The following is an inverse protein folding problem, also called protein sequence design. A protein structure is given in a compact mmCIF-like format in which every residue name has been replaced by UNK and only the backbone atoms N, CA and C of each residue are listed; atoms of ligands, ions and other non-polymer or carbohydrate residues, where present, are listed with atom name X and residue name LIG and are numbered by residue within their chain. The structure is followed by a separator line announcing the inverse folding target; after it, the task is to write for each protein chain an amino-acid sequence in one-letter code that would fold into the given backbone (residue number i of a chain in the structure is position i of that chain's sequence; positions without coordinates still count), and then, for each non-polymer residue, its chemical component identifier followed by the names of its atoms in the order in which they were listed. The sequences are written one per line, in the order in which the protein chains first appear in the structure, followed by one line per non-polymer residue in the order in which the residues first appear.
data_IF_949932587112
#
_entry.id   IF_949932587112
#
_cell.length_a   1.000
_cell.length_b   1.000
_cell.length_c   1.000
_cell.angle_alpha   90.00
_cell.angle_beta   90.00
_cell.angle_gamma   90.00
#
_symmetry.space_group_name_H-M   'P 1'
#
loop_
_entity.id
_entity.type
_entity.pdbx_description
1 polymer ?
#
# COMPACT_ATOMS: atom_id res chain seq x y z
N UNK A 1 -29.11 17.08 3.21
CA UNK A 1 -27.91 16.94 3.95
C UNK A 1 -28.01 15.53 3.65
N UNK A 2 -26.72 14.99 2.85
CA UNK A 2 -26.60 13.27 3.02
C UNK A 2 -25.80 13.16 4.20
N UNK A 3 -26.50 11.78 4.52
CA UNK A 3 -26.45 11.34 5.98
C UNK A 3 -25.55 9.93 5.63
N UNK A 4 -24.14 10.49 6.46
CA UNK A 4 -23.17 9.25 6.37
C UNK A 4 -22.94 8.74 8.02
N UNK A 5 -24.17 9.28 8.78
CA UNK A 5 -23.64 8.37 10.08
C UNK A 5 -23.86 7.34 10.04
N UNK A 6 -24.29 6.14 9.12
CA UNK A 6 -24.26 4.93 9.00
C UNK A 6 -23.66 4.70 8.08
N UNK A 7 -22.54 5.30 7.60
CA UNK A 7 -21.43 4.77 6.68
C UNK A 7 -20.59 4.33 6.81
N UNK A 8 -20.13 3.18 6.73
CA UNK A 8 -18.84 2.36 6.92
C UNK A 8 -17.80 3.17 6.25
N UNK A 9 -16.42 3.29 7.18
CA UNK A 9 -15.42 3.60 6.41
C UNK A 9 -13.96 2.99 6.88
N UNK A 10 -13.51 2.27 5.61
CA UNK A 10 -12.31 1.76 5.20
C UNK A 10 -11.50 2.52 5.14
N UNK A 11 -10.44 2.71 5.57
CA UNK A 11 -8.96 2.89 5.31
C UNK A 11 -8.27 1.57 4.55
N UNK A 12 -7.95 1.76 3.01
CA UNK A 12 -7.69 0.28 2.72
C UNK A 12 -6.07 1.15 2.03
N UNK A 13 -5.16 1.88 2.95
CA UNK A 13 -3.80 1.93 2.84
C UNK A 13 -3.51 3.30 3.94
N UNK A 14 -3.05 2.11 5.04
CA UNK A 14 -2.54 2.90 6.49
C UNK A 14 -1.70 2.09 6.46
N UNK A 15 -0.86 3.07 7.31
CA UNK A 15 0.95 1.91 7.87
C UNK A 15 1.10 1.91 9.18
N UNK A 16 2.14 1.07 9.38
CA UNK A 16 2.11 0.74 10.75
C UNK A 16 4.33 0.98 10.40
N UNK A 17 4.63 1.15 11.70
CA UNK A 17 5.92 1.00 11.39
C UNK A 17 6.69 -0.18 12.22
N UNK A 18 7.00 -0.76 11.55
CA UNK A 18 7.85 -2.05 12.38
C UNK A 18 9.60 -1.89 12.53
N UNK A 19 9.86 -1.26 12.06
CA UNK A 19 11.49 -0.53 12.05
C UNK A 19 12.12 -0.78 13.73
N UNK A 20 10.95 0.04 14.97
CA UNK A 20 11.83 -0.53 16.17
C UNK A 20 11.29 -1.87 16.86
N UNK A 21 10.84 -2.61 16.31
CA UNK A 21 11.06 -4.08 16.65
C UNK A 21 11.63 -4.75 16.39
N UNK A 22 12.18 -5.60 17.41
CA UNK A 22 12.72 -6.48 17.82
C UNK A 22 12.55 -7.73 16.88
N UNK A 23 12.78 -7.33 15.42
CA UNK A 23 12.50 -8.58 14.39
C UNK A 23 13.35 -10.00 14.70
N UNK A 24 15.15 -9.77 15.20
CA UNK A 24 15.67 -11.43 15.94
C UNK A 24 14.99 -11.94 16.66
N UNK A 25 14.66 -11.58 17.56
CA UNK A 25 13.64 -12.75 18.50
C UNK A 25 12.84 -13.35 17.91
N UNK A 26 12.05 -13.06 16.84
CA UNK A 26 11.18 -13.34 15.75
C UNK A 26 11.69 -14.29 14.87
N UNK A 27 13.17 -14.33 14.78
CA UNK A 27 14.02 -15.45 13.79
C UNK A 27 14.56 -16.60 14.18
N UNK A 28 14.21 -17.68 13.15
CA UNK A 28 14.91 -18.49 13.46
C UNK A 28 16.86 -18.50 14.04
N UNK A 29 17.22 -19.07 15.28
CA UNK A 29 18.42 -19.46 15.89
C UNK A 29 19.61 -18.55 14.36
N UNK A 30 19.91 -19.26 13.45
CA UNK A 30 20.59 -19.25 12.51
C UNK A 30 20.71 -18.05 11.71
N UNK A 31 19.80 -17.42 11.53
CA UNK A 31 19.46 -16.20 11.02
C UNK A 31 19.46 -14.99 12.02
N UNK A 32 19.23 -15.29 13.17
CA UNK A 32 19.66 -13.92 14.27
C UNK A 32 20.41 -12.93 13.76
N UNK A 33 21.74 -13.17 13.41
CA UNK A 33 23.23 -12.58 13.05
C UNK A 33 22.37 -11.75 12.08
N UNK A 34 21.56 -12.31 11.05
CA UNK A 34 21.33 -11.43 10.25
C UNK A 34 19.98 -10.37 9.96
N UNK A 35 19.11 -10.47 10.83
CA UNK A 35 18.32 -9.37 11.02
C UNK A 35 18.99 -7.60 11.52
N UNK A 36 18.22 -6.75 10.98
CA UNK A 36 18.23 -5.64 10.58
C UNK A 36 18.95 -4.98 11.66
N UNK A 37 19.83 -3.65 11.64
CA UNK A 37 20.28 -3.46 12.58
C UNK A 37 20.31 -1.65 12.54
N UNK A 38 20.01 -1.17 13.24
CA UNK A 38 19.28 0.71 13.46
C UNK A 38 21.18 1.15 13.32
N UNK A 39 21.07 1.99 12.46
CA UNK A 39 22.51 2.61 12.69
C UNK A 39 21.97 4.41 13.04
N UNK A 40 23.10 5.49 13.10
CA UNK A 40 22.76 6.46 12.38
C UNK A 40 24.60 6.31 11.75
N UNK A 41 24.18 7.31 10.69
CA UNK A 41 25.35 8.01 9.57
C UNK A 41 25.82 9.16 10.90
N UNK A 42 27.13 9.99 9.90
CA UNK A 42 27.80 10.85 10.51
C UNK A 42 27.10 11.74 10.95
N UNK A 43 26.36 11.93 10.13
CA UNK A 43 24.94 13.35 9.92
C UNK A 43 23.97 13.11 11.25
N UNK A 44 23.72 11.95 11.53
CA UNK A 44 22.98 11.94 12.69
C UNK A 44 21.45 10.47 11.90
N UNK A 45 21.18 10.93 10.63
CA UNK A 45 20.16 10.26 9.66
C UNK A 45 20.07 8.66 10.49
N UNK A 46 19.24 8.32 10.29
CA UNK A 46 18.74 6.78 10.63
C UNK A 46 19.45 6.39 9.25
N UNK A 47 20.24 4.82 9.76
CA UNK A 47 20.01 3.78 8.95
C UNK A 47 19.62 2.51 9.16
N UNK A 48 19.53 1.54 8.06
CA UNK A 48 19.65 0.40 8.03
C UNK A 48 20.38 -0.46 7.85
N UNK A 49 21.61 -1.39 8.31
CA UNK A 49 22.18 -2.20 7.95
C UNK A 49 21.65 -3.83 8.09
N UNK A 50 21.55 -4.29 6.53
CA UNK A 50 20.56 -5.21 6.37
C UNK A 50 21.91 -5.81 4.91
N UNK A 51 21.49 -7.52 4.85
CA UNK A 51 22.38 -8.42 4.36
C UNK A 51 24.01 -7.32 3.50
N UNK A 52 24.44 -6.70 4.74
CA UNK A 52 25.91 -6.42 4.27
C UNK A 52 25.85 -4.95 3.83
N UNK A 53 24.66 -4.39 3.23
CA UNK A 53 24.59 -3.34 2.77
C UNK A 53 23.89 -1.74 3.80
N UNK A 54 24.09 -0.72 3.40
CA UNK A 54 23.39 0.19 4.31
C UNK A 54 21.98 0.83 3.69
N UNK A 55 20.83 1.01 3.93
CA UNK A 55 19.73 1.05 3.78
C UNK A 55 19.74 2.24 4.48
N UNK A 56 18.75 3.50 3.35
CA UNK A 56 17.84 4.06 4.00
C UNK A 56 16.71 3.71 5.13
N UNK A 57 16.68 4.38 6.32
CA UNK A 57 15.58 4.51 7.13
C UNK A 57 14.16 5.41 7.56
N UNK A 58 13.54 5.45 7.34
CA UNK A 58 12.63 6.74 8.20
C UNK A 58 13.52 7.52 8.96
N UNK A 59 13.52 9.03 8.19
CA UNK A 59 13.98 10.61 8.67
C UNK A 59 12.84 11.77 8.96
N UNK A 60 12.40 12.69 10.08
CA UNK A 60 12.06 13.45 9.78
C UNK A 60 10.71 13.21 10.41
N UNK A 61 9.76 14.23 10.41
CA UNK A 61 8.68 14.39 11.26
C UNK A 61 7.31 13.21 10.61
N UNK A 62 7.55 12.72 9.36
CA UNK A 62 7.11 11.81 9.11
C UNK A 62 7.56 10.21 8.68
N UNK A 63 7.39 8.96 8.78
CA UNK A 63 7.95 7.93 8.19
C UNK A 63 8.07 7.88 6.35
N UNK A 64 9.24 7.50 6.04
CA UNK A 64 9.88 7.67 4.54
C UNK A 64 10.43 8.89 4.07
N UNK A 65 10.46 9.92 5.04
CA UNK A 65 10.77 11.37 4.20
C UNK A 65 12.38 11.68 4.59
N UNK A 66 12.93 11.90 3.48
CA UNK A 66 14.73 12.30 4.25
C UNK A 66 14.80 13.75 3.45
N UNK A 67 15.26 14.56 4.80
CA UNK A 67 15.62 16.35 3.89
C UNK A 67 14.38 17.18 4.91
N UNK A 68 14.92 18.30 4.49
CA UNK A 68 13.91 19.56 4.95
C UNK A 68 12.43 19.05 4.60
N UNK A 69 11.76 19.90 6.10
CA UNK A 69 10.25 19.70 5.72
C UNK A 69 9.62 21.27 6.27
N UNK A 70 8.12 21.21 5.75
CA UNK A 70 7.39 22.27 6.21
C UNK A 70 6.70 21.37 7.11
N UNK A 71 6.27 22.94 8.30
CA UNK A 71 6.03 22.44 9.75
C UNK A 71 4.18 22.39 9.24
N UNK A 72 3.79 21.74 8.34
CA UNK A 72 2.38 21.42 7.80
C UNK A 72 2.65 19.81 7.26
N UNK A 73 4.66 19.20 7.26
CA UNK A 73 4.23 17.72 7.04
C UNK A 73 4.19 17.14 8.52
N UNK A 74 3.29 16.21 8.28
CA UNK A 74 3.21 15.48 9.66
C UNK A 74 4.38 14.80 10.49
N UNK A 75 4.46 14.34 11.86
CA UNK A 75 5.02 13.73 12.31
C UNK A 75 4.44 12.30 13.33
N UNK A 76 5.52 11.81 13.29
CA UNK A 76 5.44 10.18 13.74
C UNK A 76 4.44 10.09 15.18
N UNK A 77 3.57 9.26 14.66
CA UNK A 77 2.26 9.35 15.85
C UNK A 77 2.52 7.72 16.41
N UNK A 78 2.16 7.37 17.69
CA UNK A 78 2.28 6.44 18.49
C UNK A 78 1.61 5.51 18.33
N UNK A 79 0.49 5.72 16.93
CA UNK A 79 -0.39 4.57 16.22
C UNK A 79 0.32 3.60 15.47
N UNK A 80 1.34 4.33 15.00
CA UNK A 80 2.34 3.62 14.33
C UNK A 80 2.84 2.14 14.73
N UNK A 81 3.02 2.29 15.94
CA UNK A 81 3.95 0.98 16.98
C UNK A 81 2.55 0.67 18.21
N UNK A 82 1.57 1.42 18.70
CA UNK A 82 0.54 1.36 19.43
C UNK A 82 -0.61 0.43 19.28
N UNK A 83 -1.27 -0.32 18.72
CA UNK A 83 -2.75 -0.38 18.49
C UNK A 83 -3.92 0.09 19.40
N UNK A 84 -3.45 0.28 20.40
CA UNK A 84 -4.53 1.00 21.00
C UNK A 84 -4.28 2.26 20.83
N UNK A 85 -3.78 3.34 20.77
CA UNK A 85 -3.30 4.39 20.11
C UNK A 85 -3.65 4.27 18.98
N UNK A 86 -3.26 3.61 17.86
CA UNK A 86 -3.82 3.12 16.72
C UNK A 86 -5.48 3.22 16.43
N UNK A 87 -6.14 2.90 17.07
CA UNK A 87 -7.53 2.82 17.16
C UNK A 87 -8.64 4.24 17.66
N UNK A 88 -7.86 4.55 18.69
CA UNK A 88 -8.10 6.22 18.96
C UNK A 88 -7.80 7.16 17.91
N UNK A 89 -6.68 7.15 16.90
CA UNK A 89 -6.90 7.94 16.22
C UNK A 89 -7.87 8.02 14.93
N UNK A 90 -7.84 6.68 14.69
CA UNK A 90 -8.99 5.96 14.14
C UNK A 90 -10.61 6.40 13.94
N UNK A 91 -10.95 6.48 15.33
CA UNK A 91 -11.75 7.34 16.13
C UNK A 91 -11.69 8.50 15.41
N UNK A 92 -10.99 9.41 15.73
CA UNK A 92 -10.57 10.47 15.41
C UNK A 92 -10.95 11.23 13.79
N UNK A 93 -10.33 10.55 13.13
CA UNK A 93 -10.39 10.51 11.74
C UNK A 93 -11.53 9.91 10.86
N UNK A 94 -12.26 8.97 11.59
CA UNK A 94 -13.63 8.51 11.18
C UNK A 94 -13.29 7.35 10.66
N UNK A 95 -12.62 6.48 10.94
CA UNK A 95 -12.00 5.17 10.10
C UNK A 95 -12.53 4.16 10.97
N UNK A 96 -13.50 3.29 10.35
CA UNK A 96 -13.75 2.14 11.10
C UNK A 96 -13.22 0.82 10.92
N UNK A 97 -12.36 0.61 10.27
CA UNK A 97 -11.92 0.05 9.65
C UNK A 97 -10.83 0.40 8.63
N UNK A 98 -9.12 -0.43 9.16
CA UNK A 98 -8.12 -0.05 8.50
C UNK A 98 -7.29 -0.86 7.89
N UNK A 99 -6.59 -1.52 6.94
CA UNK A 99 -5.63 -2.06 6.31
C UNK A 99 -4.33 -1.66 6.05
N UNK A 100 -3.89 -2.31 7.05
CA UNK A 100 -2.32 -1.37 7.17
C UNK A 100 -1.07 -2.42 6.82
N UNK A 101 -0.33 -1.37 6.18
CA UNK A 101 0.70 -1.68 5.46
C UNK A 101 2.21 -1.45 6.39
N UNK A 102 2.94 -2.70 6.12
CA UNK A 102 4.34 -2.13 7.09
C UNK A 102 4.94 -0.85 6.43
N UNK A 103 5.96 0.20 6.74
CA UNK A 103 6.24 1.06 6.21
C UNK A 103 7.97 1.12 6.06
N UNK A 104 8.88 0.09 6.47
CA UNK A 104 10.30 0.02 6.79
C UNK A 104 10.70 -1.05 6.42
N UNK A 105 10.71 -2.41 6.61
CA UNK A 105 11.48 -3.47 6.49
C UNK A 105 9.94 -4.45 4.95
N UNK A 106 8.65 -3.97 5.13
CA UNK A 106 7.72 -4.33 3.88
C UNK A 106 8.43 -3.77 2.90
N UNK A 107 8.63 -2.58 2.96
CA UNK A 107 8.91 -1.72 1.63
C UNK A 107 10.57 -2.48 1.03
N UNK A 108 11.45 -2.88 2.18
CA UNK A 108 12.91 -2.96 1.68
C UNK A 108 13.06 -4.68 1.14
N UNK A 109 11.89 -5.84 1.98
CA UNK A 109 12.27 -6.82 2.37
C UNK A 109 12.43 -7.94 0.28
N UNK A 110 11.71 -7.02 -0.81
CA UNK A 110 11.98 -7.54 -1.81
C UNK A 110 12.81 -7.54 -2.81
N UNK A 111 13.28 -6.34 -2.07
CA UNK A 111 14.97 -5.68 -2.39
C UNK A 111 15.86 -6.77 -2.17
N UNK A 112 15.75 -7.54 -1.38
CA UNK A 112 17.18 -8.27 -0.54
C UNK A 112 17.66 -9.60 -2.14
N UNK A 113 18.84 -9.38 -2.08
CA UNK A 113 19.47 -10.44 -3.01
C UNK A 113 18.87 -12.03 -2.52
N UNK A 114 19.26 -12.60 -1.35
CA UNK A 114 18.78 -13.20 -0.43
C UNK A 114 17.52 -13.47 -0.12
N UNK A 115 16.77 -14.66 -1.04
CA UNK A 115 15.56 -14.97 -1.22
C UNK A 115 15.40 -16.24 0.26
N UNK A 116 16.31 -16.91 1.05
CA UNK A 116 15.59 -17.14 1.62
C UNK A 116 15.59 -16.13 3.30
N UNK A 117 16.91 -15.28 3.57
CA UNK A 117 16.47 -14.08 4.32
C UNK A 117 15.34 -13.32 4.18
N UNK A 118 14.50 -12.90 3.01
CA UNK A 118 13.70 -12.47 3.05
C UNK A 118 12.49 -13.22 2.82
N UNK A 119 12.26 -14.35 3.05
CA UNK A 119 11.38 -15.50 3.38
C UNK A 119 11.80 -15.49 5.35
N UNK A 120 12.51 -15.34 5.67
CA UNK A 120 12.62 -15.07 7.38
C UNK A 120 11.87 -13.92 7.86
N UNK A 121 12.40 -12.96 7.07
CA UNK A 121 11.88 -11.66 7.45
C UNK A 121 10.62 -11.70 7.39
N UNK A 122 10.57 -11.93 6.09
CA UNK A 122 8.41 -11.64 5.77
C UNK A 122 8.16 -12.21 6.82
N UNK A 123 8.09 -13.94 7.51
CA UNK A 123 7.30 -14.27 8.60
C UNK A 123 7.79 -13.42 9.58
N UNK A 124 9.11 -13.06 9.83
CA UNK A 124 8.98 -12.76 11.59
C UNK A 124 8.26 -11.39 11.43
N UNK A 125 8.37 -10.48 10.71
CA UNK A 125 7.04 -9.36 10.34
C UNK A 125 5.86 -9.39 10.02
N UNK A 126 5.23 -10.31 9.38
CA UNK A 126 3.96 -11.22 9.59
C UNK A 126 3.64 -11.46 11.01
N UNK A 127 4.62 -12.23 11.55
CA UNK A 127 3.96 -12.48 12.92
C UNK A 127 3.80 -11.28 13.80
N UNK A 128 4.32 -10.31 13.58
CA UNK A 128 4.26 -8.94 14.63
C UNK A 128 3.30 -8.34 14.01
N UNK A 129 3.02 -8.34 12.88
CA UNK A 129 1.96 -7.47 12.32
C UNK A 129 0.78 -7.98 12.90
N UNK A 130 0.42 -9.73 12.32
CA UNK A 130 -0.66 -10.11 13.25
C UNK A 130 -0.72 -9.68 14.72
N UNK A 131 0.14 -9.83 15.48
CA UNK A 131 -0.07 -9.60 17.24
C UNK A 131 -0.54 -8.42 16.99
N UNK A 132 0.43 -7.31 16.37
CA UNK A 132 -0.64 -5.74 16.63
C UNK A 132 -1.51 -6.17 16.11
N UNK A 133 -2.15 -6.23 15.24
CA UNK A 133 -3.76 -6.42 15.16
C UNK A 133 -4.88 -7.31 15.79
N UNK A 134 -4.38 -7.71 16.28
CA UNK A 134 -4.84 -8.96 17.34
C UNK A 134 -5.59 -7.51 18.63
N UNK A 135 -5.17 -6.26 18.73
CA UNK A 135 -5.63 -5.49 19.80
C UNK A 135 -7.36 -5.09 19.59
N UNK A 136 -7.45 -5.64 18.42
CA UNK A 136 -8.99 -5.15 17.38
C UNK A 136 -8.61 -6.01 16.51
N UNK A 137 -9.36 -7.04 16.19
CA UNK A 137 -8.77 -7.85 14.70
C UNK A 137 -10.44 -7.44 13.93
N UNK A 138 -11.43 -7.29 14.21
CA UNK A 138 -12.35 -6.56 13.14
C UNK A 138 -11.68 -4.95 12.43
N UNK A 139 -11.39 -4.55 13.10
CA UNK A 139 -10.57 -3.05 12.85
C UNK A 139 -9.48 -2.60 12.04
N UNK A 140 -8.43 -3.56 12.74
CA UNK A 140 -7.27 -3.31 12.45
C UNK A 140 -6.53 -5.10 11.43
N UNK A 141 -6.50 -5.01 10.17
CA UNK A 141 -6.43 -6.08 8.96
C UNK A 141 -4.81 -5.64 8.59
N UNK A 142 -4.13 -7.08 9.05
CA UNK A 142 -2.74 -6.78 8.14
C UNK A 142 -2.32 -7.12 6.94
N UNK A 143 -1.92 -6.56 6.27
CA UNK A 143 -1.49 -7.01 5.11
C UNK A 143 0.19 -7.51 4.69
N UNK A 144 -0.30 -8.88 4.56
CA UNK A 144 0.60 -9.53 4.57
C UNK A 144 1.90 -9.66 3.79
N UNK A 145 3.20 -9.76 4.21
CA UNK A 145 4.56 -9.86 3.45
C UNK A 145 4.66 -11.08 2.67
N UNK A 146 5.04 -11.10 1.37
CA UNK A 146 5.44 -11.95 0.51
C UNK A 146 7.03 -11.98 0.03
N UNK A 147 7.80 -12.88 -0.05
CA UNK A 147 9.34 -13.03 -0.84
C UNK A 147 9.22 -13.18 -2.22
N UNK A 148 8.80 -12.25 -2.68
CA UNK A 148 8.38 -11.97 -4.14
C UNK A 148 9.72 -12.60 -5.20
N UNK A 149 10.99 -12.63 -4.90
CA UNK A 149 12.15 -12.98 -5.22
C UNK A 149 12.40 -14.87 -5.04
N UNK A 150 11.57 -14.84 -4.08
CA UNK A 150 11.66 -16.52 -3.98
C UNK A 150 10.37 -17.12 -3.92
N UNK A 151 9.51 -17.26 -5.35
CA UNK A 151 8.11 -17.27 -5.46
C UNK A 151 8.02 -19.03 -4.87
N UNK A 152 8.18 -20.02 -4.59
CA UNK A 152 7.74 -21.14 -4.14
C UNK A 152 7.72 -21.07 -2.49
N UNK A 153 8.36 -19.97 -2.25
CA UNK A 153 8.48 -19.81 -0.60
C UNK A 153 7.45 -18.67 -0.56
N UNK A 154 6.68 -17.72 -1.04
CA UNK A 154 5.50 -16.64 -1.13
C UNK A 154 4.56 -17.39 -1.31
N UNK A 155 4.28 -18.77 -2.30
CA UNK A 155 3.67 -19.71 -2.03
C UNK A 155 2.83 -20.03 -0.11
N UNK A 156 3.88 -20.56 0.07
CA UNK A 156 3.59 -20.77 1.48
C UNK A 156 3.13 -19.54 2.57
N UNK A 157 4.47 -18.87 2.18
CA UNK A 157 4.06 -17.42 3.38
C UNK A 157 2.28 -17.44 2.81
N UNK A 158 1.88 -17.18 1.43
CA UNK A 158 0.94 -16.76 1.59
C UNK A 158 -0.74 -17.69 2.11
N UNK A 159 -0.23 -19.19 1.76
CA UNK A 159 -1.30 -20.26 2.32
C UNK A 159 -0.76 -20.16 4.15
N UNK A 160 -0.28 -19.48 4.88
CA UNK A 160 0.13 -19.30 6.42
C UNK A 160 -0.94 -17.77 6.55
N UNK A 161 -0.62 -16.87 5.60
CA UNK A 161 -1.26 -15.75 5.59
C UNK A 161 -2.80 -15.93 5.63
N UNK A 162 -3.51 -16.32 4.60
CA UNK A 162 -4.71 -16.61 4.64
C UNK A 162 -5.43 -17.65 5.71
N UNK A 163 -4.77 -18.37 6.36
CA UNK A 163 -5.05 -19.25 7.39
C UNK A 163 -4.97 -17.93 8.70
N UNK A 164 -4.30 -17.26 8.79
CA UNK A 164 -3.93 -16.42 10.01
C UNK A 164 -4.95 -15.04 9.42
N UNK A 165 -5.84 -15.07 8.70
CA UNK A 165 -7.11 -14.31 8.50
C UNK A 165 -6.42 -12.75 7.81
N UNK A 166 -5.31 -12.94 7.13
CA UNK A 166 -4.42 -11.47 6.59
C UNK A 166 -5.93 -11.83 5.05
N UNK A 167 -5.89 -10.09 4.83
CA UNK A 167 -6.92 -10.17 3.71
C UNK A 167 -6.46 -10.04 2.29
N UNK A 168 -5.17 -9.34 2.40
CA UNK A 168 -4.32 -9.07 1.47
C UNK A 168 -2.85 -9.39 1.09
N UNK A 169 -2.17 -9.55 0.65
CA UNK A 169 -0.79 -9.40 0.57
C UNK A 169 0.16 -8.50 -0.56
N UNK A 170 1.17 -7.79 -0.08
CA UNK A 170 1.99 -7.05 -0.74
C UNK A 170 2.68 -7.53 -1.80
N UNK A 171 2.47 -7.22 -2.85
CA UNK A 171 3.55 -7.24 -4.29
C UNK A 171 4.15 -5.90 -4.14
N UNK A 172 5.31 -5.69 -4.56
CA UNK A 172 6.09 -4.53 -4.83
C UNK A 172 5.98 -4.46 -6.58
N UNK A 173 6.65 -3.04 -6.78
CA UNK A 173 6.48 -2.90 -8.43
C UNK A 173 7.62 -3.58 -9.03
N UNK A 174 8.43 -3.94 -8.31
CA UNK A 174 9.22 -4.89 -9.13
C UNK A 174 10.17 -5.62 -8.14
N UNK A 175 11.12 -6.23 -8.26
CA UNK A 175 12.00 -7.08 -7.13
C UNK A 175 13.51 -7.23 -7.63
N UNK A 176 14.53 -7.39 -6.90
CA UNK A 176 15.68 -7.24 -7.11
C UNK A 176 16.03 -8.07 -8.36
N UNK A 177 17.09 -7.56 -8.98
CA UNK A 177 17.23 -7.97 -10.52
C UNK A 177 16.50 -7.38 -11.65
N UNK A 178 15.41 -6.41 -11.22
CA UNK A 178 14.46 -5.42 -12.19
C UNK A 178 13.60 -6.63 -13.03
N UNK A 179 12.92 -7.41 -12.30
CA UNK A 179 11.78 -8.24 -12.18
C UNK A 179 10.73 -7.71 -12.20
N UNK A 180 9.86 -7.14 -13.36
CA UNK A 180 8.44 -6.78 -13.14
C UNK A 180 7.81 -8.01 -12.98
N UNK A 181 6.22 -6.96 -12.45
CA UNK A 181 5.54 -8.25 -11.97
C UNK A 181 4.43 -9.08 -12.91
N UNK A 182 4.70 -8.65 -14.29
CA UNK A 182 4.17 -9.46 -15.49
C UNK A 182 5.43 -10.92 -15.53
N UNK A 183 6.45 -10.74 -15.07
CA UNK A 183 7.07 -12.13 -15.64
C UNK A 183 6.84 -13.24 -15.10
N UNK A 184 6.86 -14.42 -15.69
CA UNK A 184 6.54 -15.36 -15.88
C UNK A 184 6.47 -16.25 -14.60
N UNK A 185 8.15 -15.58 -13.69
CA UNK A 185 8.63 -16.45 -12.69
C UNK A 185 7.35 -15.98 -10.98
N UNK A 186 6.92 -14.88 -11.53
CA UNK A 186 5.52 -14.89 -10.61
C UNK A 186 4.28 -15.64 -10.71
N UNK A 187 3.85 -16.45 -11.76
CA UNK A 187 3.11 -17.33 -12.02
C UNK A 187 2.63 -18.34 -10.64
N UNK A 188 3.18 -18.38 -10.08
CA UNK A 188 2.76 -19.35 -8.65
C UNK A 188 2.23 -18.81 -7.46
N UNK A 189 2.73 -17.18 -7.76
CA UNK A 189 2.41 -16.68 -6.62
C UNK A 189 1.10 -15.95 -7.27
N UNK A 190 0.46 -15.93 -8.27
CA UNK A 190 -1.16 -15.33 -9.03
C UNK A 190 -1.66 -16.77 -8.79
N UNK A 191 -1.47 -18.09 -9.04
CA UNK A 191 -2.41 -18.98 -9.31
C UNK A 191 -2.61 -19.63 -7.21
N UNK A 192 -1.65 -19.15 -6.46
CA UNK A 192 -2.04 -19.43 -5.62
C UNK A 192 -3.09 -18.17 -4.86
N UNK A 193 -2.83 -17.08 -4.97
CA UNK A 193 -3.57 -16.23 -4.71
C UNK A 193 -5.10 -16.04 -5.38
N UNK A 194 -5.11 -16.58 -5.94
CA UNK A 194 -6.85 -16.49 -7.04
C UNK A 194 -6.77 -17.83 -6.55
N UNK A 195 -7.09 -19.05 -6.40
CA UNK A 195 -6.56 -19.93 -5.65
C UNK A 195 -7.30 -19.86 -4.03
N UNK A 196 -6.67 -18.92 -3.34
CA UNK A 196 -7.06 -18.80 -1.99
C UNK A 196 -8.44 -17.65 -1.79
N UNK A 197 -8.25 -16.99 -2.63
CA UNK A 197 -9.50 -15.95 -3.64
C UNK A 197 -8.90 -14.55 -2.61
N UNK A 198 -7.43 -14.77 -1.86
CA UNK A 198 -6.41 -13.78 -1.71
C UNK A 198 -6.54 -12.29 -2.77
N UNK A 199 -6.59 -10.90 -2.73
CA UNK A 199 -6.00 -9.84 -3.93
C UNK A 199 -4.67 -9.34 -3.13
N UNK A 200 -4.52 -9.46 -3.91
CA UNK A 200 -2.77 -8.63 -3.72
C UNK A 200 -2.61 -7.43 -4.11
N UNK A 201 -2.23 -6.13 -3.47
CA UNK A 201 -1.55 -5.20 -3.35
C UNK A 201 -0.50 -4.93 -3.81
N UNK A 202 -0.32 -4.24 -4.87
CA UNK A 202 0.75 -3.52 -5.68
C UNK A 202 1.15 -2.06 -4.71
N UNK A 203 2.16 -2.49 -4.25
CA UNK A 203 2.64 -0.90 -3.37
C UNK A 203 3.78 -0.68 -3.60
N UNK A 204 4.19 0.86 -4.52
CA UNK A 204 5.32 1.58 -4.47
C UNK A 204 6.42 1.78 -3.74
N UNK A 205 7.29 1.87 -4.19
CA UNK A 205 8.45 2.86 -3.08
C UNK A 205 9.34 3.69 -3.71
N UNK A 206 10.31 4.61 -2.95
CA UNK A 206 11.31 5.45 -3.91
C UNK A 206 12.30 4.89 -4.26
N UNK A 207 12.53 3.53 -4.06
CA UNK A 207 13.67 2.33 -4.79
C UNK A 207 15.12 2.93 -3.89
N UNK A 208 15.37 3.82 -3.03
CA UNK A 208 16.51 4.20 -2.55
C UNK A 208 16.42 5.59 -2.39
N UNK A 209 17.00 6.08 -1.26
CA UNK A 209 17.19 7.59 -0.78
C UNK A 209 18.30 7.88 -1.90
N UNK A 210 18.73 8.17 -2.86
CA UNK A 210 19.14 8.88 -3.79
C UNK A 210 20.80 8.08 -4.11
N UNK A 211 21.08 7.13 -3.31
CA UNK A 211 22.35 6.22 -3.13
C UNK A 211 21.88 4.79 -4.72
N UNK A 212 22.30 5.15 -5.48
CA UNK A 212 22.01 4.39 -6.69
C UNK A 212 23.02 3.25 -6.48
N UNK A 213 22.19 1.94 -6.68
CA UNK A 213 22.43 0.14 -6.36
C UNK A 213 22.34 -0.07 -4.98
N UNK A 214 21.64 0.65 -4.79
CA UNK A 214 22.17 0.28 -2.96
C UNK A 214 20.60 -0.78 -2.59
N UNK A 215 19.49 0.43 -3.48
CA UNK A 215 17.82 -0.84 -3.02
C UNK A 215 18.11 -1.73 -3.77
N UNK A 216 17.36 -3.16 -4.22
CA UNK A 216 17.07 -4.09 -5.30
C UNK A 216 16.16 -4.07 -6.05
N UNK A 217 15.03 -3.08 -5.46
CA UNK A 217 13.59 -2.54 -5.82
C UNK A 217 14.32 -0.87 -6.60
N UNK A 218 13.64 -0.59 -7.71
CA UNK A 218 13.76 0.89 -8.47
C UNK A 218 12.88 1.34 -8.39
N UNK A 219 12.63 2.48 -8.20
CA UNK A 219 11.79 3.38 -8.10
C UNK A 219 12.13 4.38 -9.01
N UNK A 220 11.15 4.56 -10.26
CA UNK A 220 11.20 5.34 -11.15
C UNK A 220 11.71 6.64 -11.57
N UNK A 221 12.70 7.29 -11.13
CA UNK A 221 13.30 8.63 -11.53
C UNK A 221 14.42 8.89 -10.72
N UNK A 222 14.59 7.55 -9.75
CA UNK A 222 15.35 7.83 -8.56
C UNK A 222 16.90 7.80 -9.17
N UNK A 223 17.02 7.14 -10.43
CA UNK A 223 18.52 7.41 -11.30
C UNK A 223 18.25 8.73 -11.49
N UNK A 224 17.93 9.69 -11.38
CA UNK A 224 18.34 11.25 -12.04
C UNK A 224 18.05 11.49 -11.01
N UNK A 225 17.67 11.77 -9.72
CA UNK A 225 17.01 12.74 -8.47
C UNK A 225 17.57 12.61 -7.78
N UNK A 226 18.14 13.37 -6.89
CA UNK A 226 18.75 13.27 -5.33
C UNK A 226 17.85 13.83 -4.14
N UNK A 227 16.90 14.76 -4.88
CA UNK A 227 16.03 15.52 -4.02
C UNK A 227 14.93 14.46 -3.85
N UNK A 228 14.48 14.01 -2.40
CA UNK A 228 13.26 13.35 -1.94
C UNK A 228 11.98 13.39 -3.03
N UNK A 229 11.60 14.87 -2.64
CA UNK A 229 10.47 15.65 -3.56
C UNK A 229 10.16 15.11 -4.88
N UNK A 230 11.12 14.86 -5.76
CA UNK A 230 11.43 14.72 -7.30
C UNK A 230 11.16 12.88 -7.08
N UNK A 231 11.97 12.53 -6.29
CA UNK A 231 11.77 10.89 -6.56
C UNK A 231 10.73 10.64 -6.07
N UNK A 232 9.71 10.82 -5.17
CA UNK A 232 8.27 10.57 -5.11
C UNK A 232 7.25 11.09 -5.71
N UNK A 233 7.47 12.22 -6.26
CA UNK A 233 6.43 12.68 -7.08
C UNK A 233 6.42 11.71 -8.72
N UNK A 234 7.46 10.76 -8.77
CA UNK A 234 7.66 10.08 -10.06
C UNK A 234 7.91 8.70 -9.35
N UNK A 235 8.84 8.34 -8.58
CA UNK A 235 8.27 6.89 -8.33
C UNK A 235 6.73 6.30 -8.10
N UNK A 236 5.86 6.76 -7.35
CA UNK A 236 4.39 6.35 -7.09
C UNK A 236 3.94 6.16 -8.06
N UNK A 237 3.38 7.10 -8.66
CA UNK A 237 2.72 7.14 -9.38
C UNK A 237 3.38 5.72 -10.95
N UNK A 238 4.47 6.50 -11.49
CA UNK A 238 5.03 5.84 -12.39
C UNK A 238 5.31 4.22 -12.63
N UNK A 239 5.86 3.75 -11.01
CA UNK A 239 6.00 2.33 -11.14
C UNK A 239 4.75 1.67 -10.88
N UNK A 240 3.33 2.02 -10.28
CA UNK A 240 2.44 1.51 -10.91
C UNK A 240 1.92 1.56 -11.52
N UNK A 241 1.84 2.39 -12.55
CA UNK A 241 1.95 2.99 -14.05
C UNK A 241 2.38 1.37 -15.25
N UNK A 242 3.73 1.58 -14.38
CA UNK A 242 4.70 0.32 -15.17
C UNK A 242 4.72 -1.34 -14.92
N UNK A 243 3.86 -0.93 -13.45
CA UNK A 243 3.46 -2.33 -12.73
C UNK A 243 2.06 -3.16 -13.35
N UNK A 244 1.22 -2.17 -13.65
CA UNK A 244 -0.07 -2.31 -14.19
C UNK A 244 0.15 -2.51 -15.54
N UNK A 245 0.53 -1.80 -16.62
CA UNK A 245 0.55 -2.27 -17.66
C UNK A 245 2.07 -3.61 -18.29
N UNK A 246 3.01 -3.97 -17.17
CA UNK A 246 3.92 -4.74 -17.45
C UNK A 246 2.70 -6.32 -16.74
N UNK A 247 1.94 -6.19 -16.03
CA UNK A 247 1.07 -7.57 -15.41
C UNK A 247 -0.31 -7.43 -16.78
N UNK A 248 -0.50 -6.28 -16.73
CA UNK A 248 -1.78 -6.39 -18.38
C UNK A 248 -0.89 -7.16 -19.60
N UNK A 249 0.30 -6.42 -19.72
CA UNK A 249 0.44 -6.66 -21.40
C UNK A 249 0.93 -7.76 -21.23
N UNK A 250 1.40 -8.75 -20.33
CA UNK A 250 2.26 -10.13 -19.94
C UNK A 250 1.01 -10.92 -19.87
N UNK A 251 -0.27 -10.70 -19.71
CA UNK A 251 -1.15 -11.28 -19.51
C UNK A 251 -1.65 -11.87 -18.47
N UNK A 252 -1.60 -11.82 -17.17
CA UNK A 252 -1.42 -11.87 -16.48
C UNK A 252 -2.86 -12.18 -15.51
N UNK A 253 -3.91 -11.14 -16.27
CA UNK A 253 -5.58 -11.02 -15.89
C UNK A 253 -6.06 -12.17 -16.58
N UNK A 254 -5.50 -12.64 -18.10
CA UNK A 254 -6.19 -13.22 -18.34
C UNK A 254 -5.66 -14.97 -18.14
N UNK A 255 -4.34 -14.68 -17.81
CA UNK A 255 -4.38 -16.78 -17.36
C UNK A 255 -4.34 -16.82 -16.05
N UNK A 256 -5.04 -15.69 -14.95
CA UNK A 256 -5.36 -15.93 -13.54
C UNK A 256 -6.94 -14.95 -13.55
N UNK A 257 -7.69 -15.47 -14.11
CA UNK A 257 -9.66 -14.63 -14.33
C UNK A 257 -10.27 -14.21 -13.06
N UNK A 258 -9.61 -15.13 -12.12
CA UNK A 258 -9.96 -14.41 -10.49
C UNK A 258 -9.22 -14.30 -9.52
N UNK A 259 -8.02 -13.23 -10.34
CA UNK A 259 -7.21 -12.65 -9.80
C UNK A 259 -7.51 -11.37 -9.74
N UNK A 260 -7.39 -10.44 -8.21
CA UNK A 260 -7.60 -9.22 -8.48
C UNK A 260 -6.83 -8.55 -7.85
N UNK A 261 -6.22 -6.89 -8.16
CA UNK A 261 -5.22 -6.77 -8.00
C UNK A 261 -5.27 -5.23 -7.83
N UNK A 262 -5.21 -4.54 -6.56
CA UNK A 262 -5.09 -3.38 -6.26
C UNK A 262 -3.66 -2.30 -6.41
N UNK A 263 -3.65 -1.60 -6.68
CA UNK A 263 -2.42 -0.40 -7.28
C UNK A 263 -2.60 0.68 -6.03
N UNK A 264 -1.88 0.89 -4.76
CA UNK A 264 -1.51 1.39 -3.94
C UNK A 264 -0.65 2.68 -4.11
N UNK A 265 -1.06 3.85 -2.87
CA UNK A 265 -0.33 4.76 -2.92
C UNK A 265 0.45 5.72 -3.92
N UNK A 266 -0.82 5.87 -5.40
CA UNK A 266 -0.20 6.58 -6.33
C UNK A 266 -0.92 7.30 -7.22
N UNK A 267 -2.34 7.87 -6.68
CA UNK A 267 -3.40 7.91 -7.17
C UNK A 267 -3.63 7.79 -8.03
N UNK A 268 -5.22 8.17 -8.36
CA UNK A 268 -6.06 7.26 -9.75
C UNK A 268 -6.67 8.31 -10.54
N UNK A 269 -5.98 9.48 -10.42
CA UNK A 269 -5.99 10.62 -11.36
C UNK A 269 -5.79 10.16 -13.21
N UNK A 270 -4.64 9.60 -12.75
CA UNK A 270 -3.74 8.91 -14.38
C UNK A 270 -4.20 8.24 -14.88
N UNK A 271 -5.12 7.14 -14.58
CA UNK A 271 -5.71 5.95 -14.84
C UNK A 271 -6.48 6.21 -16.51
N UNK A 272 -7.52 7.30 -16.39
CA UNK A 272 -7.99 7.03 -17.71
C UNK A 272 -7.13 7.24 -19.03
N UNK A 273 -5.88 8.26 -18.98
CA UNK A 273 -4.80 8.78 -20.13
C UNK A 273 -4.28 7.31 -19.79
N UNK A 274 -3.67 6.45 -19.49
CA UNK A 274 -3.41 5.19 -18.98
C UNK A 274 -3.95 4.35 -19.41
N UNK A 275 -5.20 3.88 -19.91
CA UNK A 275 -5.99 3.07 -20.26
C UNK A 275 -5.88 3.15 -21.76
N UNK A 276 -6.46 4.69 -21.88
CA UNK A 276 -6.68 4.46 -23.55
C UNK A 276 -5.44 4.62 -24.11
N UNK A 277 -4.19 5.18 -23.69
CA UNK A 277 -3.12 5.12 -23.74
C UNK A 277 -2.44 3.42 -24.36
N UNK A 278 -3.12 2.82 -23.68
CA UNK A 278 -2.68 1.10 -23.81
C UNK A 278 -3.36 0.93 -25.17
N UNK A 279 -5.04 0.99 -24.77
CA UNK A 279 -5.18 0.82 -25.91
C UNK A 279 -5.16 1.36 -27.41
N UNK A 280 -4.19 2.25 -27.48
CA UNK A 280 -3.93 2.66 -28.68
C UNK A 280 -2.79 2.35 -29.02
N UNK A 281 -1.83 2.24 -28.29
CA UNK A 281 -0.59 0.87 -28.45
C UNK A 281 -0.77 -0.30 -28.71
N UNK A 282 -2.03 -1.04 -28.43
CA UNK A 282 -2.18 -2.63 -28.45
C UNK A 282 -2.85 -2.52 -30.01
N UNK A 283 -3.94 -1.36 -30.50
CA UNK A 283 -4.03 -1.39 -31.51
C UNK A 283 -3.31 -1.87 -33.05
N UNK A 284 -2.00 -1.46 -32.38
CA UNK A 284 -0.52 -1.33 -33.54
C UNK A 284 0.23 -2.71 -33.35
N UNK A 285 0.34 -2.82 -32.52
CA UNK A 285 1.50 -3.79 -31.31
C UNK A 285 1.10 -4.69 -30.98
N UNK A 286 0.01 -5.58 -30.89
CA UNK A 286 -0.59 -6.91 -30.85
C UNK A 286 0.29 -7.82 -30.71
N UNK A 287 0.88 -8.06 -31.38
CA UNK A 287 1.67 -9.33 -31.62
C UNK A 287 3.27 -9.43 -30.80
N UNK A 288 3.10 -8.05 -30.26
CA UNK A 288 4.20 -7.54 -28.97
C UNK A 288 3.73 -8.20 -27.60
N UNK A 289 2.34 -8.63 -27.38
CA UNK A 289 1.75 -9.00 -26.17
C UNK A 289 1.13 -10.36 -26.67
N UNK A 290 1.46 -11.21 -27.03
CA UNK A 290 0.89 -12.54 -27.73
C UNK A 290 -0.26 -13.36 -26.44
N UNK A 291 0.19 -12.93 -25.10
CA UNK A 291 -0.66 -13.45 -24.00
C UNK A 291 -2.18 -12.43 -23.30
N UNK A 292 -1.58 -11.35 -24.31
CA UNK A 292 -2.79 -10.15 -23.83
C UNK A 292 -4.16 -10.89 -24.72
N UNK A 293 -5.59 -10.94 -24.16
CA UNK A 293 -6.41 -11.70 -24.90
C UNK A 293 -7.97 -10.18 -24.94
N UNK A 294 -7.87 -9.29 -23.76
CA UNK A 294 -8.89 -8.67 -23.77
C UNK A 294 -8.18 -7.18 -23.55
N UNK A 295 -8.72 -6.15 -24.44
CA UNK A 295 -8.47 -4.77 -24.23
C UNK A 295 -7.82 -4.27 -22.98
N UNK A 296 -6.81 -3.96 -22.83
CA UNK A 296 -6.55 -2.82 -21.58
C UNK A 296 -7.28 -2.17 -20.72
N UNK A 297 -8.05 -1.60 -21.33
CA UNK A 297 -9.31 -0.80 -20.59
C UNK A 297 -10.36 -2.02 -20.24
N UNK A 298 -10.64 -2.95 -20.63
CA UNK A 298 -11.58 -4.10 -20.52
C UNK A 298 -11.08 -4.73 -19.19
N UNK A 299 -9.58 -4.76 -19.18
CA UNK A 299 -9.07 -5.72 -18.03
C UNK A 299 -9.26 -4.32 -16.80
N UNK A 300 -8.89 -3.11 -16.81
CA UNK A 300 -8.85 -1.64 -15.95
C UNK A 300 -10.32 -2.25 -15.36
N UNK A 301 -11.05 -2.10 -16.43
CA UNK A 301 -12.41 -2.02 -15.64
C UNK A 301 -13.39 -3.16 -15.16
N UNK A 302 -12.30 -3.94 -15.19
CA UNK A 302 -13.46 -5.53 -14.09
C UNK A 302 -12.86 -5.11 -12.89
N UNK A 303 -13.64 -6.26 -12.30
CA UNK A 303 -13.35 -6.32 -10.77
C UNK A 303 -11.85 -6.58 -10.62
N UNK A 304 -11.01 -7.16 -11.44
CA UNK A 304 -9.77 -7.73 -11.03
C UNK A 304 -8.70 -6.39 -10.84
N UNK A 305 -8.57 -5.41 -10.91
CA UNK A 305 -8.22 -4.16 -11.02
C UNK A 305 -8.63 -3.58 -9.66
N UNK A 306 -8.19 -2.91 -8.91
CA UNK A 306 -8.16 -1.49 -8.17
C UNK A 306 -7.47 -0.38 -7.51
N UNK A 307 -7.21 0.66 -7.81
CA UNK A 307 -6.80 1.72 -7.06
C UNK A 307 -7.05 2.11 -5.77
N UNK A 308 -5.98 2.74 -4.90
CA UNK A 308 -5.97 3.84 -3.67
C UNK A 308 -6.20 4.72 -4.69
N UNK A 309 -6.78 5.75 -4.03
CA UNK A 309 -6.99 7.64 -3.72
C UNK A 309 -6.81 8.10 -2.43
N UNK A 310 -6.23 9.10 -2.42
CA UNK A 310 -5.67 10.16 -1.38
C UNK A 310 -6.78 11.16 -1.40
N UNK A 311 -7.73 11.44 0.04
CA UNK A 311 -8.35 12.23 0.50
C UNK A 311 -8.51 13.69 -0.31
N UNK A 312 -6.87 14.39 -0.57
CA UNK A 312 -7.06 15.72 -1.78
C UNK A 312 -6.78 15.51 -3.52
N UNK A 313 -6.76 14.41 -3.34
CA UNK A 313 -6.91 13.86 -5.24
C UNK A 313 -8.55 14.46 -5.58
N UNK A 314 -8.27 15.82 -6.37
CA UNK A 314 -9.29 16.15 -7.22
C UNK A 314 -9.41 15.23 -8.64
N UNK A 315 -10.70 15.62 -9.33
CA UNK A 315 -11.21 14.92 -10.45
C UNK A 315 -11.03 13.24 -10.54
N UNK A 316 -11.39 12.81 -9.39
CA UNK A 316 -12.04 11.30 -9.16
C UNK A 316 -13.49 11.12 -9.98
N UNK A 317 -14.07 12.63 -10.48
CA UNK A 317 -15.43 12.56 -11.25
C UNK A 317 -15.18 11.40 -12.20
N UNK A 318 -13.70 12.27 -13.02
CA UNK A 318 -13.79 12.30 -14.66
C UNK A 318 -13.23 10.68 -14.61
N UNK A 319 -12.38 10.13 -13.36
CA UNK A 319 -12.05 8.63 -13.21
C UNK A 319 -13.20 7.51 -13.45
N UNK A 320 -14.12 7.90 -12.23
CA UNK A 320 -14.85 7.12 -12.21
C UNK A 320 -16.12 6.90 -13.60
N UNK A 321 -15.90 8.42 -14.55
CA UNK A 321 -16.87 8.32 -15.42
C UNK A 321 -16.11 7.06 -17.14
N UNK A 322 -14.66 7.63 -17.37
CA UNK A 322 -13.76 7.12 -17.58
C UNK A 322 -13.69 5.49 -17.51
N UNK A 323 -13.80 4.99 -16.49
CA UNK A 323 -13.25 3.57 -15.70
C UNK A 323 -14.56 3.01 -15.02
N UNK A 324 -14.47 3.08 -14.09
CA UNK A 324 -15.80 2.31 -13.04
C UNK A 324 -15.54 2.86 -11.80
N UNK A 325 -17.22 2.99 -11.06
CA UNK A 325 -17.14 3.56 -10.10
C UNK A 325 -16.77 2.04 -8.84
N UNK A 326 -16.31 1.22 -9.45
CA UNK A 326 -15.64 0.12 -8.24
C UNK A 326 -14.02 0.33 -8.46
N UNK A 327 -13.72 0.87 -8.80
CA UNK A 327 -12.43 0.76 -9.58
C UNK A 327 -10.91 1.69 -8.67
N UNK A 328 -12.20 2.67 -7.54
CA UNK A 328 -10.99 3.49 -6.58
C UNK A 328 -11.28 3.00 -5.14
N UNK A 329 -10.68 2.87 -4.31
CA UNK A 329 -10.64 3.00 -2.96
C UNK A 329 -10.33 3.94 -2.05
N UNK A 330 -10.89 4.70 -1.10
CA UNK A 330 -10.12 5.61 -0.62
C UNK A 330 -8.93 5.03 0.89
N UNK A 331 -8.03 5.87 0.91
CA UNK A 331 -6.57 5.33 1.59
C UNK A 331 -6.39 7.17 2.36
N UNK A 332 -6.17 6.54 3.26
CA UNK A 332 -5.50 7.58 4.50
C UNK A 332 -4.28 8.01 4.28
N UNK A 333 -3.34 6.88 4.02
CA UNK A 333 -1.68 7.16 4.52
C UNK A 333 -1.18 6.91 4.97
N UNK A 334 -2.55 7.40 6.72
CA UNK A 334 -1.46 7.38 8.14
C UNK A 334 -0.38 7.17 8.26
N UNK A 335 0.74 7.38 9.16
CA UNK A 335 0.64 8.44 8.90
C UNK A 335 2.15 8.90 8.19
N UNK A 336 1.79 9.01 7.46
CA UNK A 336 2.96 9.66 6.78
C UNK A 336 2.80 11.22 6.74
N UNK A 337 3.85 11.69 5.83
CA UNK A 337 4.40 13.08 6.35
C UNK A 337 3.29 14.15 5.02
N UNK A 338 2.69 13.63 4.33
CA UNK A 338 1.32 13.73 3.33
C UNK A 338 0.29 13.22 4.23
N UNK A 339 -0.11 12.85 4.82
CA UNK A 339 -1.20 12.25 5.24
C UNK A 339 -2.55 13.65 5.82
N UNK A 340 -3.52 13.50 5.87
CA UNK A 340 -4.14 14.98 5.91
C UNK A 340 -5.06 14.65 7.07
N UNK A 341 -4.45 13.50 8.45
CA UNK A 341 -4.46 13.63 9.89
C UNK A 341 -5.12 14.59 10.50
N UNK A 342 -6.56 14.89 11.15
CA UNK A 342 -7.12 13.96 11.10
C UNK A 342 -8.18 13.63 10.21
N UNK A 343 -8.61 14.57 9.02
CA UNK A 343 -9.72 14.81 8.35
C UNK A 343 -9.51 14.38 6.96
N UNK A 344 -9.15 13.53 6.87
CA UNK A 344 -9.06 12.18 5.58
C UNK A 344 -9.83 12.50 5.15
N UNK A 345 -11.20 11.65 5.88
CA UNK A 345 -12.77 11.31 5.77
C UNK A 345 -13.67 12.41 5.72
N UNK A 346 -13.19 13.75 6.00
CA UNK A 346 -13.65 15.06 5.99
C UNK A 346 -13.93 15.48 4.88
N UNK A 347 -12.33 15.59 4.26
CA UNK A 347 -11.74 16.01 3.12
C UNK A 347 -12.75 15.64 1.83
N UNK A 348 -13.23 13.81 1.56
CA UNK A 348 -14.06 13.24 1.21
C UNK A 348 -15.53 13.56 1.34
N UNK A 349 -15.91 13.34 2.48
CA UNK A 349 -17.34 14.15 3.07
C UNK A 349 -17.94 15.12 2.14
N UNK A 350 -16.82 16.19 2.43
CA UNK A 350 -17.03 17.97 1.65
C UNK A 350 -16.84 18.18 0.70
N UNK A 351 -16.24 17.08 0.10
CA UNK A 351 -15.75 17.38 -1.80
C UNK A 351 -16.79 17.40 -2.33
N UNK A 352 -16.91 18.27 -3.34
CA UNK A 352 -17.97 18.30 -4.08
C UNK A 352 -17.89 17.68 -5.61
N UNK A 353 -16.96 16.79 -5.69
CA UNK A 353 -16.89 16.40 -6.63
C UNK A 353 -17.52 14.94 -7.44
N UNK A 354 -18.09 14.52 -6.48
CA UNK A 354 -18.28 13.01 -6.38
C UNK A 354 -20.16 13.15 -5.27
N UNK A 355 -21.05 12.44 -6.40
CA UNK A 355 -22.24 12.35 -5.36
C UNK A 355 -22.09 11.25 -4.32
N UNK A 356 -23.13 11.52 -3.06
CA UNK A 356 -23.29 9.90 -2.15
C UNK A 356 -23.05 8.97 -2.35
N UNK A 357 -23.58 8.58 -3.23
CA UNK A 357 -23.00 7.10 -3.46
C UNK A 357 -22.19 6.63 -4.32
N UNK A 358 -21.08 7.64 -4.47
CA UNK A 358 -19.81 7.46 -5.42
C UNK A 358 -18.85 7.72 -3.68
N UNK A 359 -18.93 8.65 -3.08
CA UNK A 359 -18.70 8.49 -1.95
C UNK A 359 -18.75 7.51 -1.12
N UNK A 360 -19.87 6.56 -1.10
CA UNK A 360 -20.46 5.26 -0.31
C UNK A 360 -19.66 4.52 -0.58
N UNK A 361 -19.52 4.09 -2.02
CA UNK A 361 -18.30 2.91 -2.77
C UNK A 361 -16.90 3.58 -2.74
N UNK A 362 -16.35 5.01 -2.46
CA UNK A 362 -15.38 4.75 -2.53
C UNK A 362 -14.68 4.80 -1.02
N UNK A 363 -15.51 5.50 0.14
CA UNK A 363 -15.27 4.91 1.60
C UNK A 363 -15.44 3.37 2.00
N UNK A 364 -16.12 2.94 1.22
CA UNK A 364 -16.37 1.08 1.64
C UNK A 364 -16.98 0.19 1.16
N UNK A 365 -17.72 0.16 -0.18
CA UNK A 365 -18.20 -0.65 -1.03
C UNK A 365 -17.25 -1.39 -1.94
N UNK A 366 -16.10 -0.33 -2.42
CA UNK A 366 -15.48 -1.24 -3.37
C UNK A 366 -14.25 -1.75 -2.72
N UNK A 367 -14.13 -1.24 -1.35
CA UNK A 367 -12.73 -2.43 0.00
C UNK A 367 -13.48 -3.35 -0.10
N UNK A 368 -14.83 -3.34 0.42
CA UNK A 368 -15.57 -4.75 0.66
C UNK A 368 -15.48 -5.85 -0.67
N UNK A 369 -15.77 -5.41 -1.55
CA UNK A 369 -15.88 -6.35 -3.01
C UNK A 369 -14.64 -6.93 -2.84
N UNK A 370 -13.60 -5.87 -3.23
CA UNK A 370 -12.51 -6.10 -3.43
C UNK A 370 -11.39 -6.84 -2.67
N UNK A 371 -11.46 -6.58 -1.16
CA UNK A 371 -10.85 -7.41 -0.47
C UNK A 371 -11.83 -8.75 -0.03
N UNK A 372 -12.99 -9.11 -0.28
CA UNK A 372 -14.27 -9.83 0.51
C UNK A 372 -14.60 -9.87 1.82
N UNK A 373 -14.32 -8.61 2.10
CA UNK A 373 -14.51 -8.45 3.68
C UNK A 373 -16.02 -9.32 4.04
N UNK A 374 -15.53 -9.90 4.97
CA UNK A 374 -16.96 -10.47 6.08
C UNK A 374 -16.37 -9.96 7.87
N UNK A 375 -17.65 -9.96 8.57
CA UNK A 375 -17.67 -9.36 9.90
C UNK A 375 -17.23 -8.06 10.38
N UNK A 376 -18.14 -7.30 9.17
CA UNK A 376 -17.28 -5.89 9.09
C UNK A 376 -17.63 -5.44 10.57
N UNK A 377 -17.19 -4.32 11.07
CA UNK A 377 -17.73 -3.86 12.49
C UNK A 377 -18.90 -3.03 12.34
N UNK A 378 -19.45 -2.54 13.49
CA UNK A 378 -20.61 -1.17 13.02
C UNK A 378 -20.34 -0.09 12.94
N UNK A 379 -20.68 0.63 11.85
CA UNK A 379 -20.59 2.10 11.49
C UNK A 379 -20.66 2.92 12.94
N UNK A 380 -19.39 4.08 13.17
CA UNK A 380 -19.46 4.63 14.31
C UNK A 380 -18.35 5.48 14.48
N UNK A 381 -17.29 4.99 13.80
CA UNK A 381 -16.27 6.44 13.88
C UNK A 381 -16.42 7.71 13.49
N UNK A 382 -16.96 7.99 12.38
CA UNK A 382 -17.66 8.83 11.90
C UNK A 382 -18.46 9.91 13.01
N UNK A 383 -19.28 9.13 13.45
CA UNK A 383 -20.00 9.85 14.48
C UNK A 383 -19.21 10.67 15.73
N UNK A 384 -18.35 9.52 15.94
CA UNK A 384 -17.20 10.56 16.59
C UNK A 384 -16.44 10.79 16.33
N UNK A 385 -15.33 11.32 15.02
CA UNK A 385 -15.13 12.15 14.43
C UNK A 385 -15.50 13.42 14.11
N UNK A 386 -16.96 13.60 14.02
CA UNK A 386 -18.19 14.74 13.55
C UNK A 386 -17.46 15.60 14.72
N UNK A 387 -18.38 14.88 16.20
CA UNK A 387 -18.25 15.35 17.34
C UNK A 387 -16.62 15.91 17.82
N UNK A 388 -15.87 15.21 17.43
CA UNK A 388 -14.61 15.93 17.39
C UNK A 388 -14.28 17.22 16.77
N UNK A 389 -14.59 17.00 15.57
CA UNK A 389 -14.10 17.85 14.30
C UNK A 389 -15.09 19.21 14.65
N UNK A 390 -15.63 19.18 15.14
CA UNK A 390 -17.12 20.63 15.35
C UNK A 390 -16.77 21.39 16.87
N UNK A 391 -16.12 20.53 18.09
CA UNK A 391 -15.43 20.60 19.10
C UNK A 391 -14.33 21.68 18.98
N UNK A 392 -12.85 21.19 17.52
CA UNK A 392 -12.20 21.49 17.52
C UNK A 392 -11.28 20.95 18.47
N UNK A 393 -11.54 19.60 18.55
CA UNK A 393 -10.56 18.61 19.89
C UNK A 393 -9.70 17.87 18.93
N UNK A 394 -10.02 17.67 18.00
CA UNK A 394 -9.22 16.80 16.79
C UNK A 394 -8.11 17.36 15.99
N UNK A 395 -8.01 18.67 16.12
CA UNK A 395 -6.85 19.64 16.33
C UNK A 395 -6.17 19.73 17.11
N UNK A 396 -6.66 19.68 18.63
CA UNK A 396 -5.87 19.49 19.68
C UNK A 396 -4.50 18.31 19.51
N UNK A 397 -5.55 17.01 19.55
CA UNK A 397 -5.08 16.17 19.46
C UNK A 397 -4.01 15.21 18.24
N UNK A 398 -4.30 16.22 17.37
CA UNK A 398 -3.55 15.98 15.77
C UNK A 398 -1.74 16.49 16.38
N UNK A 399 -2.17 17.41 17.12
CA UNK A 399 -0.72 18.43 17.72
C UNK A 399 0.07 17.73 18.83
N UNK A 400 -0.65 17.03 19.68
CA UNK A 400 0.02 16.36 20.57
C UNK A 400 0.58 14.82 20.40
#
# INVERSE_FOLDING_TARGET
MDNFDNVLVIDTDGHVYEGNVDLSSRMPEKWRSQAPIRLKDNEGNSRILLEGRIWSASQGPGPGVSGPMTEKARGYRPGMVDPVARLKDMDLEGIDMAILFGTQIALTVNGLMSGELATVLCRAVNEWLLEYCSADPKRLLGVGLIPCQAPQAAVKELEFLAKAGAVTAMLPTNVYGLKNMGDRMFDPIYDCAQSLGMPLSVHPQTGHDGVPGVSGVMGAGSERFFKYVYVHMTAFPFELMIAMMHMIGEGVFDRYPKLRVGFMEGGAGWLPFWAERFDEHIEKLAPQMPDLKRRPSEIIKSEQVTLTCESEETGLDRVFAANSENTVMYASDYCHWDCHFPYSVKDIIDGRDLSFAQKEKLLNKTAIDFFQLKNLPQANALKIARQSWENGNAQKAANA
#
